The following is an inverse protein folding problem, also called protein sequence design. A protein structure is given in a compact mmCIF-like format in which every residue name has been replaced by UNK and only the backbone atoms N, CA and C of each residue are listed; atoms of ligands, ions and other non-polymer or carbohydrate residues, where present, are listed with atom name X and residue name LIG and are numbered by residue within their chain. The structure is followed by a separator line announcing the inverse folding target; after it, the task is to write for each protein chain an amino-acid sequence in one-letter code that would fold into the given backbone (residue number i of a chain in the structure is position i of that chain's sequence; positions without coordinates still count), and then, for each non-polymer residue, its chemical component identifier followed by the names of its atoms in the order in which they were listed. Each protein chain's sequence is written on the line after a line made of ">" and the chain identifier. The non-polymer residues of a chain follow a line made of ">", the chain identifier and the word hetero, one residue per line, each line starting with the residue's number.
data_IF_750560774952
#
_entry.id   IF_750560774952
#
_cell.length_a   1.000
_cell.length_b   1.000
_cell.length_c   1.000
_cell.angle_alpha   90.00
_cell.angle_beta   90.00
_cell.angle_gamma   90.00
#
_symmetry.space_group_name_H-M   'P 1'
#
loop_
_entity.id
_entity.type
_entity.pdbx_description
1 polymer ?
#
# COMPACT_ATOMS: atom_id res chain seq x y z
N UNK A 1 22.27 -5.72 -9.98
CA UNK A 1 22.90 -4.08 -9.71
C UNK A 1 23.82 -4.41 -8.75
N UNK A 2 25.07 -3.97 -8.82
CA UNK A 2 25.58 -3.89 -7.59
C UNK A 2 25.24 -3.43 -6.32
N UNK A 3 26.23 -4.62 -5.37
CA UNK A 3 25.32 -3.80 -3.81
C UNK A 3 26.07 -2.59 -3.48
N UNK A 4 25.04 -2.00 -3.04
CA UNK A 4 25.30 -0.31 -2.70
C UNK A 4 26.11 -0.57 -1.01
N UNK A 5 27.01 0.18 -1.00
CA UNK A 5 27.69 0.28 0.56
C UNK A 5 26.68 0.54 1.17
N UNK A 6 26.75 0.30 3.09
CA UNK A 6 26.03 0.83 3.35
C UNK A 6 26.27 2.00 3.67
N UNK A 7 27.38 2.81 3.38
CA UNK A 7 27.81 4.43 3.29
C UNK A 7 27.06 5.10 2.84
N UNK A 8 26.71 4.62 1.43
CA UNK A 8 26.35 5.10 0.20
C UNK A 8 24.61 5.34 0.71
N UNK A 9 24.15 4.23 1.08
CA UNK A 9 22.45 3.72 1.50
C UNK A 9 22.39 4.96 2.30
N UNK A 10 23.30 5.17 3.58
CA UNK A 10 22.83 6.15 4.62
C UNK A 10 22.85 7.46 4.01
N UNK A 11 24.08 7.59 3.62
CA UNK A 11 23.86 9.27 2.33
C UNK A 11 22.61 9.31 1.49
N UNK A 12 22.35 8.72 0.91
CA UNK A 12 20.94 8.57 0.21
C UNK A 12 19.75 8.53 1.02
N UNK A 13 19.82 7.79 2.29
CA UNK A 13 18.79 8.10 2.86
C UNK A 13 18.28 9.19 3.80
N UNK A 14 19.59 9.80 4.12
CA UNK A 14 19.39 11.23 4.88
C UNK A 14 19.14 12.33 3.67
N UNK A 15 19.76 12.04 2.53
CA UNK A 15 19.09 13.15 1.63
C UNK A 15 17.43 13.11 1.19
N UNK A 16 16.87 11.67 0.64
CA UNK A 16 15.95 11.34 -0.29
C UNK A 16 14.76 10.76 0.28
N UNK A 17 14.83 10.69 2.15
CA UNK A 17 13.83 9.90 2.75
C UNK A 17 12.83 11.20 3.54
N UNK A 18 13.07 12.11 3.31
CA UNK A 18 12.31 13.42 3.83
C UNK A 18 11.58 13.91 3.06
N UNK A 19 9.96 13.69 2.93
CA UNK A 19 9.38 14.15 1.84
C UNK A 19 9.38 16.15 1.68
N UNK A 20 9.46 16.34 0.00
CA UNK A 20 9.52 17.48 0.00
C UNK A 20 8.11 18.20 0.56
N UNK A 21 7.89 19.93 0.16
CA UNK A 21 6.74 20.54 0.27
C UNK A 21 5.50 20.09 -0.42
N UNK A 22 5.98 19.87 -1.76
CA UNK A 22 4.56 19.30 -2.53
C UNK A 22 3.89 18.02 -2.19
N UNK A 23 5.25 16.85 -1.80
CA UNK A 23 4.99 15.61 -1.33
C UNK A 23 4.71 15.83 -0.08
N UNK A 24 4.60 16.79 1.12
CA UNK A 24 3.56 16.91 1.96
C UNK A 24 2.61 17.39 2.11
N UNK A 25 2.24 17.97 1.24
CA UNK A 25 0.58 19.10 0.87
C UNK A 25 0.09 17.51 0.36
N UNK A 26 0.31 17.24 -0.56
CA UNK A 26 -0.38 15.82 -1.64
C UNK A 26 -0.64 14.68 -0.59
N UNK A 27 0.53 13.99 0.43
CA UNK A 27 0.03 13.44 1.65
C UNK A 27 -1.19 14.31 2.65
N UNK A 28 -0.92 15.09 3.00
CA UNK A 28 -2.39 15.85 3.98
C UNK A 28 -3.44 16.01 3.23
N UNK A 29 -3.80 16.04 1.71
CA UNK A 29 -4.97 16.15 1.04
C UNK A 29 -5.44 14.55 0.83
N UNK A 30 -4.37 13.20 0.73
CA UNK A 30 -4.83 11.91 1.24
C UNK A 30 -5.17 11.43 1.86
N UNK A 31 -4.58 11.88 3.51
CA UNK A 31 -5.22 11.42 4.66
C UNK A 31 -6.16 12.70 5.11
N UNK A 32 -6.67 13.58 4.52
CA UNK A 32 -7.55 14.39 4.40
C UNK A 32 -9.30 13.78 3.74
N UNK A 33 -9.12 13.45 2.38
CA UNK A 33 -9.77 12.81 1.50
C UNK A 33 -10.16 11.30 2.18
N UNK A 34 -9.08 10.15 2.43
CA UNK A 34 -8.80 9.57 2.63
C UNK A 34 -9.96 8.78 4.19
N UNK A 35 -9.45 10.08 5.34
CA UNK A 35 -9.87 10.48 6.61
C UNK A 35 -11.66 10.08 6.55
N UNK A 36 -11.63 11.17 5.48
CA UNK A 36 -13.76 11.51 5.26
C UNK A 36 -14.54 10.13 4.91
N UNK A 37 -13.94 9.22 3.79
CA UNK A 37 -13.96 8.14 3.38
C UNK A 37 -14.21 7.29 4.36
N UNK A 38 -12.82 7.03 5.42
CA UNK A 38 -13.24 5.96 6.03
C UNK A 38 -14.10 6.04 7.96
N UNK A 39 -14.56 7.36 7.70
CA UNK A 39 -15.34 7.84 8.88
C UNK A 39 -16.73 8.08 8.44
N UNK A 40 -16.77 8.02 6.92
CA UNK A 40 -18.71 8.13 6.68
C UNK A 40 -19.43 8.27 6.88
N UNK A 41 -19.79 6.89 7.50
CA UNK A 41 -20.44 5.66 7.98
C UNK A 41 -20.53 5.93 9.42
N UNK A 42 -19.25 6.42 10.20
CA UNK A 42 -19.66 6.72 11.94
C UNK A 42 -19.97 7.93 12.07
N UNK A 43 -21.12 8.58 11.55
CA UNK A 43 -21.55 9.47 12.45
C UNK A 43 -22.78 9.68 13.18
N UNK A 44 -22.69 8.41 13.75
CA UNK A 44 -23.97 8.14 14.72
C UNK A 44 -24.69 6.35 14.23
N UNK A 45 -25.13 6.11 14.72
CA UNK A 45 -25.98 4.75 14.79
C UNK A 45 -26.97 4.80 13.92
N UNK A 46 -28.31 4.80 14.58
CA UNK A 46 -29.89 4.90 14.20
C UNK A 46 -29.96 6.48 13.91
N UNK A 47 -29.43 7.15 14.59
CA UNK A 47 -29.40 8.87 14.38
C UNK A 47 -28.22 9.38 14.32
N UNK A 48 -28.26 10.70 13.87
CA UNK A 48 -27.06 11.66 13.48
C UNK A 48 -26.54 11.94 14.43
N UNK A 49 -25.25 11.73 15.12
CA UNK A 49 -24.49 12.75 16.37
C UNK A 49 -23.68 13.23 15.80
N UNK A 50 -23.30 14.22 15.84
CA UNK A 50 -22.89 15.47 15.23
C UNK A 50 -21.01 15.28 16.32
N UNK A 51 -20.99 15.02 17.34
CA UNK A 51 -19.65 15.04 18.94
C UNK A 51 -19.47 13.22 18.02
N UNK A 52 -20.21 12.66 17.91
CA UNK A 52 -19.61 10.97 17.75
C UNK A 52 -19.00 11.38 16.36
N UNK A 53 -19.56 12.01 15.56
CA UNK A 53 -19.25 11.67 13.75
C UNK A 53 -17.64 12.97 14.00
N UNK A 54 -17.28 13.97 14.67
CA UNK A 54 -16.41 14.48 15.39
C UNK A 54 -15.00 13.81 15.36
N UNK A 55 -15.29 12.92 16.61
CA UNK A 55 -14.68 12.02 17.36
C UNK A 55 -13.54 11.13 16.42
N UNK A 56 -15.27 10.70 15.89
CA UNK A 56 -14.60 9.60 14.70
C UNK A 56 -13.78 9.92 13.14
N UNK A 57 -14.13 10.82 13.13
CA UNK A 57 -12.92 11.32 11.83
C UNK A 57 -11.86 11.87 12.75
N UNK A 58 -11.26 12.27 13.25
CA UNK A 58 -10.03 13.17 14.41
C UNK A 58 -9.23 11.16 14.53
N UNK A 59 -9.87 10.71 14.86
CA UNK A 59 -9.61 9.32 14.88
C UNK A 59 -9.27 8.74 13.45
N UNK A 60 -9.99 8.76 12.36
CA UNK A 60 -9.69 8.13 11.30
C UNK A 60 -8.69 8.89 10.61
N UNK A 61 -8.85 10.37 10.86
CA UNK A 61 -7.30 11.01 10.13
C UNK A 61 -5.93 10.44 10.64
N UNK A 62 -6.13 10.44 12.40
CA UNK A 62 -4.95 9.41 12.88
C UNK A 62 -4.15 8.36 12.10
N UNK A 63 -5.53 7.44 12.33
CA UNK A 63 -5.24 6.14 11.61
C UNK A 63 -4.63 5.97 10.00
N UNK A 64 -5.75 6.43 8.89
CA UNK A 64 -4.83 7.21 7.71
C UNK A 64 -3.45 7.48 7.86
N UNK A 65 -2.95 8.60 8.33
CA UNK A 65 -1.95 9.63 8.52
C UNK A 65 -0.75 8.30 8.68
N UNK A 66 -1.30 7.83 9.72
CA UNK A 66 -0.28 6.42 10.03
C UNK A 66 0.13 5.56 8.93
N UNK A 67 -0.95 5.00 8.61
CA UNK A 67 -1.09 3.58 7.46
C UNK A 67 -0.40 4.06 5.85
N UNK A 68 -0.87 5.40 5.90
CA UNK A 68 -0.48 5.80 4.22
C UNK A 68 1.20 6.40 4.67
N UNK A 69 1.54 7.02 5.67
CA UNK A 69 2.54 6.79 6.38
C UNK A 69 3.83 6.09 6.42
N UNK A 70 3.49 4.65 6.66
CA UNK A 70 4.01 3.60 6.96
C UNK A 70 4.28 3.02 5.47
N UNK A 71 3.39 2.76 4.42
CA UNK A 71 2.81 2.49 2.99
C UNK A 71 4.13 3.47 2.49
N UNK A 72 3.93 4.84 2.18
CA UNK A 72 4.88 5.82 1.26
C UNK A 72 6.19 5.76 2.12
N UNK A 73 6.48 4.89 3.40
CA UNK A 73 7.73 5.39 4.11
C UNK A 73 9.00 4.22 3.47
N UNK A 74 7.95 2.67 3.50
CA UNK A 74 8.66 1.81 3.30
C UNK A 74 8.96 1.26 1.70
N UNK A 75 8.15 1.93 0.66
CA UNK A 75 8.37 2.18 -0.99
C UNK A 75 9.33 3.30 -0.83
N UNK A 76 9.22 3.96 -0.10
CA UNK A 76 10.63 5.07 -0.18
C UNK A 76 12.06 4.25 0.43
N UNK A 77 12.05 3.66 1.41
CA UNK A 77 13.41 2.62 1.61
C UNK A 77 13.67 1.76 0.71
N UNK A 78 13.09 1.53 -0.30
CA UNK A 78 13.21 0.59 -1.31
C UNK A 78 13.65 1.39 -2.23
N UNK A 79 12.90 2.15 -2.66
CA UNK A 79 13.12 2.79 -4.48
C UNK A 79 14.66 3.47 -3.78
N UNK A 80 15.01 4.21 -2.23
CA UNK A 80 16.55 4.51 -2.01
C UNK A 80 17.34 3.42 -1.92
N UNK A 81 17.08 1.86 -1.67
CA UNK A 81 18.34 1.43 -1.48
C UNK A 81 18.37 0.68 -3.14
N UNK A 82 17.42 0.91 -3.98
CA UNK A 82 17.27 0.58 -5.67
C UNK A 82 18.13 1.46 -6.38
N UNK A 83 18.55 2.62 -5.80
CA UNK A 83 19.53 3.53 -6.22
C UNK A 83 18.28 4.63 -6.94
N UNK A 84 16.94 5.12 -6.61
CA UNK A 84 16.33 5.92 -7.23
C UNK A 84 15.75 6.96 -6.20
N UNK A 85 15.72 8.23 -7.33
CA UNK A 85 14.61 8.96 -5.98
C UNK A 85 13.03 8.64 -6.10
N UNK A 86 12.60 7.98 -4.75
CA UNK A 86 11.43 8.46 -4.91
C UNK A 86 10.67 9.54 -4.60
N UNK A 87 9.68 10.05 -5.55
CA UNK A 87 8.43 10.64 -5.27
C UNK A 87 7.19 10.39 -5.20
N UNK A 88 6.38 10.59 -4.45
CA UNK A 88 4.90 10.41 -4.12
C UNK A 88 4.00 11.83 -4.64
N UNK A 89 3.60 10.76 -5.39
CA UNK A 89 1.87 11.80 -6.27
C UNK A 89 0.42 11.22 -5.63
N UNK A 90 -0.36 12.14 -5.96
CA UNK A 90 -1.56 12.23 -5.60
C UNK A 90 -2.18 11.46 -7.44
N UNK A 91 -3.50 10.95 -7.14
CA UNK A 91 -4.06 9.93 -8.16
C UNK A 91 -5.38 10.77 -7.82
N UNK A 92 -5.63 11.86 -8.10
CA UNK A 92 -7.42 12.73 -8.27
C UNK A 92 -7.88 11.82 -8.71
N UNK A 93 -8.31 10.86 -9.87
CA UNK A 93 -9.50 10.47 -10.70
C UNK A 93 -9.26 9.01 -9.51
N UNK A 94 -8.55 8.50 -8.96
CA UNK A 94 -8.90 7.43 -7.85
C UNK A 94 -9.93 8.51 -6.56
N UNK A 95 -9.42 9.20 -6.19
CA UNK A 95 -9.66 9.79 -5.22
C UNK A 95 -11.44 10.05 -5.53
N UNK A 96 -11.60 10.77 -6.20
CA UNK A 96 -13.01 11.08 -6.83
C UNK A 96 -13.68 10.18 -6.87
N UNK A 97 -13.45 9.03 -7.78
CA UNK A 97 -13.91 7.41 -8.16
C UNK A 97 -14.17 7.05 -6.63
N UNK A 98 -13.17 7.61 -5.76
CA UNK A 98 -13.62 6.79 -4.44
C UNK A 98 -14.33 7.61 -3.58
N UNK A 99 -14.71 9.01 -3.73
CA UNK A 99 -15.58 9.50 -2.98
C UNK A 99 -16.99 9.62 -3.85
N UNK A 100 -17.36 9.02 -4.71
CA UNK A 100 -18.30 9.03 -5.45
C UNK A 100 -19.16 7.86 -4.91
N UNK A 101 -18.10 6.20 -5.28
CA UNK A 101 -18.58 4.93 -4.87
C UNK A 101 -19.04 4.67 -3.07
N UNK A 102 -18.39 5.70 -2.41
CA UNK A 102 -19.06 6.13 -1.23
C UNK A 102 -20.16 6.54 -1.21
N UNK A 103 -20.86 7.69 -1.84
CA UNK A 103 -21.74 8.35 -1.84
C UNK A 103 -22.93 7.60 -2.02
N UNK A 104 -22.63 6.98 -3.56
CA UNK A 104 -23.58 5.67 -4.34
C UNK A 104 -24.11 4.61 -2.90
N UNK A 105 -22.92 4.26 -2.71
CA UNK A 105 -23.17 2.96 -1.85
C UNK A 105 -23.32 3.40 -0.22
N UNK A 106 -24.01 4.74 0.03
CA UNK A 106 -24.42 5.12 1.16
C UNK A 106 -23.03 4.82 2.43
N UNK A 107 -21.93 4.97 2.02
CA UNK A 107 -20.70 4.50 3.09
C UNK A 107 -20.09 2.96 2.74
N UNK A 108 -21.11 2.15 2.02
CA UNK A 108 -21.14 0.84 2.37
C UNK A 108 -19.43 0.13 1.41
N UNK A 109 -19.38 0.84 0.52
CA UNK A 109 -18.02 0.58 -0.34
C UNK A 109 -17.11 2.18 -0.21
N UNK A 110 -15.76 1.41 0.19
CA UNK A 110 -14.65 2.18 0.60
C UNK A 110 -13.51 1.97 0.07
N UNK A 111 -13.36 2.74 -1.35
CA UNK A 111 -11.96 2.96 -1.95
C UNK A 111 -10.92 3.49 -1.66
N UNK A 112 -9.97 3.16 -1.60
CA UNK A 112 -8.32 3.63 -0.67
C UNK A 112 -7.24 3.93 -2.08
N UNK A 113 -7.92 4.09 -3.08
CA UNK A 113 -6.86 3.82 -4.24
C UNK A 113 -6.64 5.40 -4.52
N UNK A 114 -5.51 6.15 -4.23
CA UNK A 114 -4.83 7.85 -4.21
C UNK A 114 -4.02 8.34 -4.60
N UNK A 115 -3.19 7.69 -4.27
CA UNK A 115 -1.53 7.85 -4.38
C UNK A 115 -0.52 7.00 -5.57
N UNK A 116 0.39 7.22 -5.80
CA UNK A 116 1.09 6.41 -6.87
C UNK A 116 3.07 6.59 -6.26
N UNK A 117 3.64 5.73 -7.11
CA UNK A 117 5.45 6.10 -6.43
C UNK A 117 5.42 6.14 -7.60
N UNK A 118 6.34 7.64 -8.03
CA UNK A 118 7.09 7.60 -9.11
C UNK A 118 8.21 7.77 -9.03
N UNK A 119 9.36 6.97 -9.57
CA UNK A 119 10.78 6.81 -9.28
C UNK A 119 11.40 8.00 -10.36
N UNK A 120 12.40 8.26 -9.97
CA UNK A 120 13.79 9.17 -10.71
C UNK A 120 14.83 8.60 -10.60
N UNK A 121 15.52 8.54 -11.68
CA UNK A 121 17.17 8.05 -11.11
C UNK A 121 17.99 9.26 -10.92
N UNK A 122 18.70 8.67 -10.39
CA UNK A 122 19.77 9.46 -9.74
C UNK A 122 21.16 10.01 -10.25
N UNK A 123 20.85 10.52 -11.65
CA UNK A 123 21.98 10.63 -12.40
C UNK A 123 23.18 11.58 -11.93
N UNK A 124 23.08 12.30 -10.98
CA UNK A 124 24.36 12.68 -10.44
C UNK A 124 25.19 11.66 -9.61
N UNK A 125 24.89 10.65 -9.20
CA UNK A 125 24.99 9.85 -8.44
C UNK A 125 25.95 8.63 -9.08
N UNK A 126 25.83 8.16 -10.00
CA UNK A 126 26.36 7.62 -11.20
C UNK A 126 27.25 8.11 -12.09
N UNK A 127 28.46 9.07 -11.42
CA UNK A 127 29.36 9.21 -12.31
C UNK A 127 30.17 8.26 -12.53
N UNK A 128 30.53 7.45 -13.94
CA UNK A 128 31.51 6.63 -13.81
C UNK A 128 30.38 4.81 -14.34
N UNK A 129 28.81 5.09 -13.63
CA UNK A 129 27.90 4.08 -14.28
C UNK A 129 27.28 4.32 -15.21
N UNK A 130 26.70 2.66 -15.94
CA UNK A 130 25.87 3.00 -17.26
C UNK A 130 24.53 3.80 -16.70
N UNK A 131 24.04 4.62 -17.87
CA UNK A 131 22.43 5.16 -17.41
C UNK A 131 21.34 4.92 -18.11
N UNK A 132 21.11 3.53 -17.93
CA UNK A 132 20.07 3.26 -18.50
C UNK A 132 18.83 3.72 -17.39
N UNK A 133 17.57 4.00 -18.45
CA UNK A 133 16.16 4.49 -17.31
C UNK A 133 16.08 3.94 -16.09
N UNK A 134 15.22 4.48 -15.66
CA UNK A 134 14.32 3.80 -14.17
C UNK A 134 14.07 1.93 -14.65
N UNK A 135 14.51 0.75 -14.20
CA UNK A 135 14.17 0.01 -14.57
C UNK A 135 13.20 -0.91 -14.07
N UNK A 136 12.01 -1.07 -14.91
CA UNK A 136 10.47 -1.36 -14.90
C UNK A 136 10.70 -2.46 -13.79
N UNK A 137 11.43 -3.68 -13.70
CA UNK A 137 11.80 -4.38 -12.76
C UNK A 137 11.78 -3.90 -11.25
N UNK A 138 12.61 -3.09 -10.88
CA UNK A 138 13.24 -2.21 -9.69
C UNK A 138 11.77 -1.48 -9.43
N UNK A 139 10.99 -0.78 -10.48
CA UNK A 139 9.87 0.09 -10.12
C UNK A 139 8.80 -1.00 -9.79
N UNK A 140 8.41 -1.74 -9.98
CA UNK A 140 7.86 -3.08 -10.01
C UNK A 140 7.79 -3.51 -7.99
N UNK A 141 8.96 -3.87 -7.93
CA UNK A 141 9.53 -4.32 -6.80
C UNK A 141 9.23 -3.39 -5.81
N UNK A 142 9.84 -1.89 -5.60
CA UNK A 142 9.64 -0.94 -4.78
C UNK A 142 8.24 -0.28 -4.72
N UNK A 143 7.25 -0.67 -5.80
CA UNK A 143 5.43 -0.33 -5.96
C UNK A 143 5.47 -1.60 -4.69
N UNK A 144 5.74 -2.61 -4.82
CA UNK A 144 5.07 -3.95 -4.11
C UNK A 144 5.44 -3.60 -2.19
N UNK A 145 6.68 -3.19 -1.86
CA UNK A 145 7.10 -3.16 -0.93
C UNK A 145 5.76 -2.15 -0.02
N UNK A 146 5.55 -1.64 -0.97
CA UNK A 146 3.95 -0.35 0.28
C UNK A 146 3.20 -1.30 0.35
N UNK A 147 2.34 -2.04 -0.28
CA UNK A 147 1.15 -3.25 -0.16
C UNK A 147 1.79 -3.98 1.00
N UNK A 148 2.97 -4.45 0.94
CA UNK A 148 3.49 -5.49 2.15
C UNK A 148 3.45 -5.07 3.25
N UNK A 149 3.97 -3.77 3.59
CA UNK A 149 4.05 -3.02 4.36
C UNK A 149 3.25 -2.61 4.98
N UNK A 150 1.89 -2.74 4.89
CA UNK A 150 0.75 -2.42 5.07
C UNK A 150 0.31 -3.83 5.56
N UNK A 151 0.28 -4.75 4.97
CA UNK A 151 0.30 -6.20 5.33
C UNK A 151 0.60 -6.84 7.15
N UNK A 152 2.08 -6.65 6.51
CA UNK A 152 2.63 -6.57 7.98
C UNK A 152 2.30 -6.25 8.93
N UNK A 153 2.18 -4.87 8.87
CA UNK A 153 1.15 -3.83 9.84
C UNK A 153 -0.45 -3.99 10.33
N UNK A 154 -0.56 -4.46 9.45
CA UNK A 154 -2.34 -5.12 9.86
C UNK A 154 -1.64 -6.31 11.02
N UNK A 155 -1.09 -7.23 10.43
CA UNK A 155 -0.61 -8.01 11.32
C UNK A 155 -0.38 -7.93 12.56
N UNK A 156 0.85 -6.89 12.62
CA UNK A 156 1.14 -6.57 13.89
C UNK A 156 0.18 -5.86 14.67
N UNK A 157 -0.98 -5.21 14.11
CA UNK A 157 -1.91 -4.67 14.83
C UNK A 157 -3.01 -5.39 15.08
N UNK A 158 -3.02 -6.46 14.30
CA UNK A 158 -3.91 -7.58 14.98
C UNK A 158 -3.23 -8.67 16.29
N UNK A 159 -2.34 -8.87 16.03
CA UNK A 159 -1.73 -9.24 16.74
C UNK A 159 -2.04 -8.36 18.92
N UNK A 160 -1.46 -7.16 18.48
CA UNK A 160 -1.80 -6.53 19.66
C UNK A 160 -3.23 -6.30 20.15
N UNK A 161 -4.27 -6.87 19.13
CA UNK A 161 -5.34 -6.67 19.81
C UNK A 161 -6.00 -7.84 19.78
N UNK A 162 -5.50 -8.31 19.66
CA UNK A 162 -5.99 -10.00 20.70
C UNK A 162 -5.77 -9.85 22.31
N UNK A 163 -4.65 -8.99 22.51
CA UNK A 163 -4.90 -8.51 24.36
C UNK A 163 -5.11 -7.34 24.46
N UNK A 164 -5.54 -6.44 23.78
CA UNK A 164 -5.87 -5.43 23.76
C UNK A 164 -8.11 -5.31 23.81
N UNK A 165 -8.25 -6.09 22.89
CA UNK A 165 -9.85 -6.16 22.80
C UNK A 165 -11.03 -4.87 21.92
N UNK A 166 -9.55 -3.75 21.05
CA UNK A 166 -10.26 -2.35 20.77
C UNK A 166 -10.88 -2.43 19.35
N UNK A 167 -11.90 -2.36 19.49
CA UNK A 167 -12.69 -1.94 18.22
C UNK A 167 -11.85 -1.20 16.88
N UNK A 168 -11.46 0.02 17.83
CA UNK A 168 -10.39 0.94 17.02
C UNK A 168 -9.51 0.29 16.28
N UNK A 169 -8.50 -0.94 17.08
CA UNK A 169 -7.45 -1.53 16.00
C UNK A 169 -8.08 -2.48 15.00
N UNK A 170 -9.53 -2.92 15.47
CA UNK A 170 -10.00 -3.95 14.56
C UNK A 170 -10.39 -2.95 13.17
N UNK A 171 -10.63 -1.69 13.34
CA UNK A 171 -10.70 -0.92 11.90
C UNK A 171 -9.38 -0.22 11.84
N UNK A 172 -8.21 -0.20 12.41
CA UNK A 172 -7.02 0.33 11.97
C UNK A 172 -6.62 -1.07 11.20
N UNK A 173 -6.85 -2.45 11.57
CA UNK A 173 -6.59 -3.20 10.93
C UNK A 173 -7.17 -3.75 9.33
N UNK A 174 -8.49 -3.64 9.34
CA UNK A 174 -9.48 -3.00 7.88
C UNK A 174 -8.79 -2.28 7.20
N UNK A 175 -8.55 -1.35 7.76
CA UNK A 175 -7.86 -0.08 6.86
C UNK A 175 -6.88 -0.41 6.18
N UNK A 176 -5.54 -1.11 6.81
CA UNK A 176 -4.17 -1.38 6.53
C UNK A 176 -5.00 -2.34 4.98
N UNK A 177 -5.62 -3.15 5.84
CA UNK A 177 -5.54 -4.36 4.65
C UNK A 177 -6.40 -3.63 3.09
N UNK A 178 -7.32 -3.37 3.24
CA UNK A 178 -8.07 -2.15 2.61
C UNK A 178 -7.13 -1.39 1.66
N UNK A 179 -6.07 -1.05 2.26
CA UNK A 179 -5.05 -0.27 1.40
C UNK A 179 -3.75 -0.65 0.74
N UNK A 180 -3.31 -1.95 1.83
CA UNK A 180 -2.78 -3.00 0.64
C UNK A 180 -3.61 -3.62 -0.51
N UNK A 181 -4.53 -4.17 -0.48
CA UNK A 181 -5.47 -4.75 -1.86
C UNK A 181 -5.59 -3.57 -2.74
N UNK A 182 -6.28 -2.25 -2.85
CA UNK A 182 -6.44 -1.13 -4.00
C UNK A 182 -5.27 -1.13 -4.06
N UNK A 183 -4.20 -0.68 -3.33
CA UNK A 183 -2.70 -0.31 -4.26
C UNK A 183 -2.08 -1.73 -4.97
N UNK A 184 -2.58 -3.25 -5.02
CA UNK A 184 -2.42 -4.52 -5.66
C UNK A 184 -3.17 -4.01 -7.12
N UNK A 185 -4.18 -3.52 -6.96
CA UNK A 185 -4.61 -3.66 -8.22
C UNK A 185 -4.08 -3.02 -9.76
N UNK A 186 -4.22 -4.04 -10.77
CA UNK A 186 -3.62 -3.63 -12.05
C UNK A 186 -4.19 -2.61 -12.47
N UNK A 187 -4.22 -1.33 -12.34
CA UNK A 187 -5.05 -0.02 -12.46
C UNK A 187 -3.86 0.92 -12.36
N UNK A 188 -3.35 1.41 -13.61
CA UNK A 188 -2.53 2.55 -13.72
C UNK A 188 -3.05 3.83 -13.03
N UNK A 189 -2.26 4.65 -12.30
CA UNK A 189 -1.27 4.92 -12.16
C UNK A 189 -0.33 3.85 -10.85
N UNK A 190 -1.79 2.84 -10.16
CA UNK A 190 -1.21 2.58 -8.96
C UNK A 190 -0.11 1.39 -8.86
N UNK A 191 0.25 0.96 -7.76
CA UNK A 191 1.90 0.06 -7.13
C UNK A 191 1.22 -1.42 -7.99
N UNK A 192 0.08 -2.07 -8.21
CA UNK A 192 -0.08 -3.13 -8.87
C UNK A 192 0.34 -3.50 -10.48
N UNK A 193 -0.38 -2.17 -11.33
CA UNK A 193 0.03 -1.67 -12.46
C UNK A 193 1.74 -1.88 -12.50
N UNK A 194 2.22 -1.27 -11.66
CA UNK A 194 4.00 -1.03 -11.83
C UNK A 194 4.23 -2.77 -11.70
N UNK A 195 3.78 -3.35 -10.78
CA UNK A 195 4.24 -4.93 -9.90
C UNK A 195 4.08 -5.83 -11.51
N UNK A 196 2.60 -5.72 -12.08
CA UNK A 196 2.51 -6.33 -12.81
C UNK A 196 3.28 -5.89 -14.49
N UNK A 197 3.89 -4.94 -14.73
CA UNK A 197 4.98 -4.73 -15.71
C UNK A 197 6.21 -4.90 -15.22
N UNK A 198 6.75 -5.07 -14.25
CA UNK A 198 8.39 -5.77 -13.40
C UNK A 198 8.27 -6.65 -13.49
N UNK A 199 6.76 -7.63 -13.17
CA UNK A 199 7.16 -9.24 -13.72
C UNK A 199 5.64 -9.45 -13.19
N UNK A 200 5.54 -10.56 -14.51
CA UNK A 200 4.21 -11.13 -14.71
C UNK A 200 3.68 -11.59 -13.64
N UNK A 201 4.18 -12.64 -13.35
CA UNK A 201 4.66 -13.59 -12.52
C UNK A 201 4.69 -13.34 -11.12
N UNK A 202 5.61 -12.40 -10.79
CA UNK A 202 5.59 -11.66 -9.36
C UNK A 202 4.23 -11.17 -9.05
N UNK A 203 3.64 -10.69 -10.25
CA UNK A 203 1.97 -9.81 -9.95
C UNK A 203 1.33 -11.01 -9.38
N UNK A 204 1.17 -11.90 -10.21
CA UNK A 204 -0.02 -13.38 -10.06
C UNK A 204 0.65 -13.65 -8.45
N UNK A 205 1.91 -14.17 -8.47
CA UNK A 205 1.75 -14.39 -6.72
C UNK A 205 1.70 -13.66 -5.97
N UNK A 206 2.08 -12.53 -6.09
CA UNK A 206 1.50 -11.14 -4.80
C UNK A 206 -0.03 -11.39 -4.88
N UNK A 207 -0.72 -10.93 -5.87
CA UNK A 207 -2.28 -11.06 -5.58
C UNK A 207 -2.53 -12.04 -5.38
N UNK A 208 -2.34 -13.37 -5.57
CA UNK A 208 -2.65 -14.76 -5.29
C UNK A 208 -2.66 -14.99 -3.85
N UNK A 209 -1.04 -14.52 -3.49
CA UNK A 209 -1.02 -14.34 -1.60
C UNK A 209 -1.93 -13.60 -1.08
N UNK A 210 -2.34 -12.14 -1.55
CA UNK A 210 -3.23 -11.16 -0.87
C UNK A 210 -4.31 -11.63 -0.70
N UNK A 211 -5.22 -12.12 -2.03
CA UNK A 211 -6.26 -12.50 -1.97
C UNK A 211 -6.55 -13.87 -1.03
N UNK A 212 -5.33 -14.80 -0.77
CA UNK A 212 -5.43 -15.95 0.01
C UNK A 212 -5.40 -15.13 1.62
N UNK A 213 -4.60 -14.63 1.94
CA UNK A 213 -4.72 -13.98 3.36
C UNK A 213 -5.75 -13.08 3.37
N UNK A 214 -6.28 -12.80 2.66
CA UNK A 214 -8.07 -12.00 3.27
C UNK A 214 -8.89 -12.60 3.47
N UNK A 215 -8.53 -13.90 2.46
CA UNK A 215 -10.05 -14.89 2.67
C UNK A 215 -9.48 -15.95 3.16
N UNK A 216 -8.54 -16.08 3.95
CA UNK A 216 -8.12 -16.96 5.55
C UNK A 216 -7.96 -15.98 6.65
N UNK A 217 -7.63 -14.99 6.34
CA UNK A 217 -8.04 -14.23 7.72
C UNK A 217 -9.21 -13.30 8.25
N UNK A 218 -10.28 -13.26 6.74
CA UNK A 218 -12.01 -12.98 7.16
C UNK A 218 -12.45 -13.95 7.46
N UNK A 219 -12.60 -15.35 6.60
CA UNK A 219 -13.36 -16.28 6.44
C UNK A 219 -13.41 -17.42 7.25
N UNK A 220 -12.16 -17.70 7.41
CA UNK A 220 -11.55 -18.54 8.38
C UNK A 220 -11.38 -18.44 9.95
N UNK A 221 -10.82 -16.50 9.89
CA UNK A 221 -10.60 -16.22 11.46
C UNK A 221 -8.87 -17.14 11.92
N UNK A 222 -7.99 -17.50 10.92
CA UNK A 222 -6.90 -18.13 11.29
C UNK A 222 -5.86 -17.19 11.81
N UNK A 223 -5.59 -17.82 12.71
CA UNK A 223 -3.92 -16.64 12.88
C UNK A 223 -2.75 -16.55 12.32
N UNK A 224 -2.21 -15.32 12.72
CA UNK A 224 -1.69 -14.02 11.61
C UNK A 224 -0.70 -15.58 10.84
N UNK A 225 0.05 -15.71 11.85
CA UNK A 225 1.46 -16.64 11.60
C UNK A 225 0.78 -17.63 10.29
N UNK A 226 -0.50 -18.63 10.63
CA UNK A 226 -0.90 -19.18 9.94
C UNK A 226 -1.53 -18.28 8.15
N UNK A 227 -1.85 -17.74 8.45
CA UNK A 227 -2.20 -17.06 7.17
C UNK A 227 -1.46 -16.09 6.30
N UNK A 228 -0.07 -16.18 6.77
CA UNK A 228 1.02 -15.69 6.22
C UNK A 228 1.69 -17.19 5.24
N UNK A 229 1.66 -17.93 5.73
CA UNK A 229 2.55 -19.53 5.77
C UNK A 229 1.26 -19.91 4.54
N UNK A 230 0.02 -19.92 4.73
CA UNK A 230 -1.08 -20.56 3.87
C UNK A 230 -1.12 -19.42 2.67
N UNK A 231 -1.21 -17.81 2.44
CA UNK A 231 -1.15 -16.82 1.94
C UNK A 231 0.12 -17.37 0.71
N UNK A 232 0.85 -17.67 1.47
CA UNK A 232 2.57 -17.64 0.79
C UNK A 232 2.06 -19.24 -0.31
N UNK A 233 1.48 -20.07 0.02
CA UNK A 233 1.05 -21.30 -0.57
C UNK A 233 -0.13 -21.05 -1.63
N UNK A 234 -0.95 -20.13 -1.19
CA UNK A 234 -1.95 -19.57 -2.27
C UNK A 234 -1.00 -18.69 -3.17
N UNK A 235 -0.32 -18.21 -3.04
CA UNK A 235 0.29 -17.38 -4.10
C UNK A 235 1.37 -18.57 -4.94
N UNK A 236 1.99 -19.03 -4.57
CA UNK A 236 2.70 -20.15 -5.28
C UNK A 236 1.74 -20.68 -6.09
N UNK A 237 0.71 -21.59 -5.74
CA UNK A 237 -0.62 -22.11 -6.69
C UNK A 237 -0.82 -21.09 -7.71
N UNK A 238 -1.11 -19.74 -7.35
CA UNK A 238 -1.32 -18.58 -8.19
C UNK A 238 -0.43 -18.84 -9.44
N UNK A 239 0.91 -18.45 -9.15
CA UNK A 239 2.27 -18.41 -9.86
C UNK A 239 2.88 -19.67 -10.65
N UNK A 240 1.68 -21.04 -10.11
CA UNK A 240 2.02 -22.17 -11.37
C UNK A 240 1.35 -22.73 -12.13
N UNK A 241 -0.24 -22.00 -11.73
CA UNK A 241 -0.98 -21.95 -12.81
C UNK A 241 -0.97 -21.00 -13.66
N UNK A 242 -1.15 -19.80 -13.62
CA UNK A 242 -0.50 -18.63 -14.41
C UNK A 242 0.49 -19.11 -15.57
N UNK A 243 1.95 -19.49 -14.55
CA UNK A 243 3.22 -20.21 -15.46
C UNK A 243 2.39 -20.96 -16.64
N UNK A 244 1.68 -21.89 -16.18
CA UNK A 244 1.45 -23.21 -17.14
C UNK A 244 0.34 -22.47 -18.31
N UNK A 245 -0.60 -21.58 -17.62
CA UNK A 245 -1.72 -21.55 -18.57
C UNK A 245 -0.90 -20.43 -19.60
N UNK A 246 -0.53 -19.41 -19.47
CA UNK A 246 0.08 -18.28 -20.13
C UNK A 246 1.51 -18.40 -20.65
N UNK A 247 2.52 -18.37 -19.36
CA UNK A 247 3.71 -18.11 -19.40
C UNK A 247 4.23 -18.91 -20.37
N UNK A 248 4.05 -20.54 -20.36
CA UNK A 248 5.04 -21.26 -21.11
C UNK A 248 4.86 -20.85 -22.37
N UNK A 249 3.92 -20.61 -22.66
CA UNK A 249 3.30 -20.17 -24.54
C UNK A 249 4.19 -19.33 -25.39
N UNK A 250 4.58 -18.11 -24.63
CA UNK A 250 5.51 -16.62 -25.00
C UNK A 250 6.80 -17.52 -25.04
#
# INVERSE_FOLDING_TARGET
>A
MGAISWREYKYRLKRYFWFTKAELRDFLLVVLFFGLIFSFDKWGGAEFNLIEGLKNLLIAFVLVAVSVFIHHAVQRLAAIYLGYRPDQRIWWLGIFIGLAVLIFSNGRIMIFAGTYLMIHMLTKERLGKYRYGPSVKSFGYAAMLGPVANLLFAGILKAINMSVGSSTLDAFVGLNLLLALYNTLPVPPLDGSRLLFGSRLGYFFFIGGMLGFLVLFYVLALSILLCLVLSFVVGVVFWLVFYIAFERFL
#
